data_IF_326082709231
#
_entry.id   IF_326082709231
#
_cell.length_a   1.000
_cell.length_b   1.000
_cell.length_c   1.000
_cell.angle_alpha   90.00
_cell.angle_beta   90.00
_cell.angle_gamma   90.00
#
_symmetry.space_group_name_H-M   'P 1'
#
loop_
_entity.id
_entity.type
_entity.pdbx_description
1 polymer ?
#
# COMPACT_ATOMS: atom_id res chain seq x y z
N UNK A 1 -14.85 -4.02 -0.03
CA UNK A 1 -15.20 -4.90 1.31
C UNK A 1 -14.87 -3.95 2.44
N UNK A 2 -16.25 -4.40 3.23
CA UNK A 2 -16.12 -3.76 4.86
C UNK A 2 -16.16 -4.47 5.94
N UNK A 3 -14.93 -4.06 6.63
CA UNK A 3 -14.74 -5.01 7.85
C UNK A 3 -15.68 -4.31 8.95
N UNK A 4 -16.23 -4.90 10.09
CA UNK A 4 -17.11 -4.58 10.94
C UNK A 4 -15.53 -3.70 11.66
N UNK A 5 -16.00 -2.95 12.90
CA UNK A 5 -15.27 -2.44 14.23
C UNK A 5 -14.47 -3.80 14.59
N UNK A 6 -15.30 -4.57 14.89
CA UNK A 6 -14.44 -5.74 16.10
C UNK A 6 -13.90 -6.97 15.14
N UNK A 7 -14.00 -6.76 13.76
CA UNK A 7 -13.21 -7.84 12.91
C UNK A 7 -11.98 -7.05 12.53
N UNK A 8 -11.98 -5.75 12.23
CA UNK A 8 -10.66 -4.63 12.46
C UNK A 8 -10.29 -4.92 13.78
N UNK A 9 -10.77 -4.52 14.76
CA UNK A 9 -9.80 -4.72 15.88
C UNK A 9 -8.92 -6.35 16.34
N UNK A 10 -9.89 -7.04 16.01
CA UNK A 10 -9.28 -8.41 15.95
C UNK A 10 -8.18 -8.96 14.91
N UNK A 11 -8.72 -8.72 14.05
CA UNK A 11 -6.98 -8.60 12.75
C UNK A 11 -5.93 -7.51 13.53
N UNK A 12 -6.14 -6.46 13.51
CA UNK A 12 -4.59 -5.69 14.32
C UNK A 12 -4.65 -5.85 15.19
N UNK A 13 -5.56 -6.70 16.25
CA UNK A 13 -4.39 -7.75 17.72
C UNK A 13 -3.80 -8.34 17.32
N UNK A 14 -3.68 -9.34 16.67
CA UNK A 14 -3.15 -10.41 15.56
C UNK A 14 -2.14 -10.36 14.53
N UNK A 15 -2.22 -9.05 14.16
CA UNK A 15 -1.05 -8.60 13.22
C UNK A 15 0.26 -8.09 14.43
N UNK A 16 -0.48 -7.11 15.09
CA UNK A 16 0.26 -6.90 16.51
C UNK A 16 1.41 -8.14 16.98
N UNK A 17 0.80 -9.22 17.67
CA UNK A 17 0.85 -9.98 17.93
C UNK A 17 2.44 -10.86 17.23
N UNK A 18 2.27 -10.72 16.37
CA UNK A 18 3.27 -11.51 14.97
C UNK A 18 3.72 -10.16 14.68
N UNK A 19 3.82 -8.95 15.59
CA UNK A 19 4.93 -8.16 14.86
C UNK A 19 5.44 -7.37 13.53
N UNK A 20 3.62 -7.39 13.02
CA UNK A 20 3.87 -6.82 11.30
C UNK A 20 3.16 -5.63 11.47
N UNK A 21 2.89 -5.58 10.29
CA UNK A 21 2.46 -4.17 9.99
C UNK A 21 1.15 -4.22 8.93
N UNK A 22 0.33 -3.68 9.38
CA UNK A 22 -1.37 -4.04 8.43
C UNK A 22 -0.98 -3.94 7.04
N UNK A 23 0.10 -2.95 6.81
CA UNK A 23 0.38 -2.57 5.40
C UNK A 23 1.05 -3.52 4.19
N UNK A 24 1.88 -4.68 5.34
CA UNK A 24 2.55 -5.49 5.03
C UNK A 24 2.30 -7.02 4.94
N UNK A 25 1.24 -7.09 5.76
CA UNK A 25 -0.05 -8.29 5.85
C UNK A 25 -1.23 -8.44 4.78
N UNK A 26 -1.58 -6.95 4.41
CA UNK A 26 -3.03 -6.84 3.49
C UNK A 26 -2.06 -7.16 2.16
N UNK A 27 -0.87 -6.27 1.90
CA UNK A 27 -0.13 -6.45 0.56
C UNK A 27 -0.09 -7.33 -0.02
N UNK A 28 0.73 -8.35 1.11
CA UNK A 28 1.18 -10.07 0.90
C UNK A 28 0.14 -10.73 0.36
N UNK A 29 -1.44 -10.68 0.86
CA UNK A 29 -2.03 -11.53 0.69
C UNK A 29 -2.89 -10.87 -0.61
N UNK A 30 -3.08 -9.54 -0.75
CA UNK A 30 -3.49 -9.50 -2.50
C UNK A 30 -1.86 -9.73 -3.41
N UNK A 31 -0.74 -9.54 -2.77
CA UNK A 31 -0.15 -10.17 -4.31
C UNK A 31 0.25 -11.55 -3.95
N UNK A 32 -0.27 -12.17 -3.33
CA UNK A 32 -0.47 -13.91 -2.85
C UNK A 32 -1.76 -14.52 -4.09
N UNK A 33 -2.76 -13.58 -3.54
CA UNK A 33 -3.61 -13.32 -4.08
C UNK A 33 -3.83 -13.19 -5.72
N UNK A 34 -3.27 -12.51 -6.33
CA UNK A 34 -2.83 -11.87 -7.56
C UNK A 34 -1.91 -13.18 -8.20
N UNK A 35 -1.25 -13.42 -7.56
CA UNK A 35 -0.05 -14.71 -7.98
C UNK A 35 -0.87 -15.97 -8.44
N UNK A 36 -1.67 -16.25 -7.93
CA UNK A 36 -2.85 -17.61 -8.37
C UNK A 36 -3.80 -17.11 -9.88
N UNK A 37 -3.67 -15.67 -10.05
CA UNK A 37 -4.01 -15.68 -11.14
C UNK A 37 -3.27 -15.07 -12.39
N UNK A 38 -1.72 -15.27 -11.78
CA UNK A 38 -0.47 -15.04 -12.92
C UNK A 38 -0.33 -16.14 -13.55
N UNK A 39 0.00 -16.41 -14.62
CA UNK A 39 1.08 -17.10 -15.40
C UNK A 39 2.56 -17.20 -14.97
N UNK A 40 3.38 -15.79 -14.15
CA UNK A 40 4.44 -16.50 -13.92
C UNK A 40 4.47 -16.67 -12.37
N UNK A 41 6.06 -16.94 -11.65
CA UNK A 41 5.50 -17.78 -10.51
C UNK A 41 5.91 -16.15 -9.36
N UNK A 42 6.07 -14.85 -10.12
CA UNK A 42 6.23 -14.14 -8.71
C UNK A 42 5.87 -12.83 -10.22
N UNK A 43 5.15 -11.74 -8.97
CA UNK A 43 4.80 -10.36 -9.72
C UNK A 43 5.47 -9.08 -8.73
N UNK A 44 5.03 -8.01 -9.19
CA UNK A 44 5.53 -6.48 -9.01
C UNK A 44 4.37 -5.95 -9.21
N UNK A 45 4.50 -4.80 -7.95
CA UNK A 45 3.24 -3.58 -7.85
C UNK A 45 3.77 -2.42 -7.42
N UNK A 46 2.87 -1.54 -7.72
CA UNK A 46 3.47 -0.25 -7.21
C UNK A 46 2.68 -0.38 -6.24
N UNK A 47 3.79 0.65 -5.18
CA UNK A 47 3.32 0.62 -4.08
C UNK A 47 3.00 2.21 -3.65
N UNK A 48 1.81 3.06 -3.24
CA UNK A 48 1.91 4.71 -3.12
C UNK A 48 2.56 4.72 -1.68
N UNK A 49 3.48 5.80 -1.55
CA UNK A 49 4.08 5.82 -0.15
C UNK A 49 3.95 7.58 -0.17
N UNK A 50 3.55 7.52 1.09
CA UNK A 50 3.65 9.50 1.64
C UNK A 50 4.69 9.77 2.01
N UNK A 51 5.46 10.82 0.86
CA UNK A 51 6.94 11.13 0.96
C UNK A 51 7.15 12.40 1.39
N UNK A 52 6.20 12.76 2.62
CA UNK A 52 6.33 13.91 3.35
C UNK A 52 8.20 13.96 4.30
N UNK A 53 8.92 14.53 4.01
CA UNK A 53 10.18 14.56 4.53
C UNK A 53 10.32 15.69 5.32
N UNK A 54 10.53 15.60 6.68
CA UNK A 54 10.80 16.83 7.37
C UNK A 54 12.40 17.17 7.35
N UNK A 55 12.18 17.90 6.26
CA UNK A 55 13.84 18.51 5.94
C UNK A 55 13.70 20.35 6.48
N UNK A 56 12.32 20.61 6.87
CA UNK A 56 12.14 21.53 7.65
C UNK A 56 11.23 21.74 8.21
N UNK A 57 10.89 22.81 9.33
CA UNK A 57 9.97 22.69 10.39
C UNK A 57 8.85 23.12 10.43
N UNK A 58 8.52 23.79 8.93
CA UNK A 58 7.01 24.27 8.75
C UNK A 58 6.56 23.44 7.44
N UNK A 59 7.31 22.20 7.21
CA UNK A 59 7.02 21.20 6.09
C UNK A 59 5.23 20.68 5.88
N UNK A 60 5.14 20.56 7.30
CA UNK A 60 3.52 19.72 7.45
C UNK A 60 2.79 20.81 7.66
N UNK A 61 2.79 22.43 7.34
CA UNK A 61 2.56 23.29 7.10
C UNK A 61 1.65 23.29 5.07
N UNK A 62 2.86 22.98 5.07
CA UNK A 62 2.94 22.98 3.02
C UNK A 62 1.83 22.52 2.36
N UNK A 63 1.01 22.95 1.43
CA UNK A 63 -0.07 22.38 1.02
C UNK A 63 0.75 21.91 -0.46
N UNK A 64 0.20 20.64 -1.02
CA UNK A 64 0.96 19.98 -2.27
C UNK A 64 0.81 18.50 -2.14
N UNK A 65 1.36 17.80 -3.44
CA UNK A 65 1.64 16.27 -3.69
C UNK A 65 2.67 15.95 -2.73
N UNK A 66 2.73 14.93 -2.13
CA UNK A 66 3.89 14.20 -1.57
C UNK A 66 3.58 12.88 -1.92
N UNK A 67 3.03 12.62 -2.45
CA UNK A 67 3.01 11.01 -2.59
C UNK A 67 4.20 10.76 -3.64
N UNK A 68 4.78 9.73 -3.26
CA UNK A 68 5.94 9.06 -4.29
C UNK A 68 5.38 7.77 -4.38
N UNK A 69 6.02 6.96 -5.61
CA UNK A 69 5.52 5.23 -5.81
C UNK A 69 7.12 4.54 -5.53
N UNK A 70 6.75 3.37 -5.30
CA UNK A 70 7.96 2.44 -4.90
C UNK A 70 7.20 1.08 -5.58
N UNK A 71 8.51 0.27 -5.57
CA UNK A 71 8.19 -1.03 -6.19
C UNK A 71 8.17 -2.14 -4.95
N UNK A 72 7.16 -3.11 -4.77
CA UNK A 72 7.38 -4.64 -3.97
C UNK A 72 7.37 -5.74 -5.25
N UNK A 73 8.10 -6.83 -4.72
CA UNK A 73 7.44 -7.95 -5.58
C UNK A 73 7.56 -8.88 -4.48
N UNK A 74 6.67 -9.93 -4.92
CA UNK A 74 6.49 -11.01 -4.12
C UNK A 74 6.73 -11.90 -5.43
N UNK A 75 7.73 -13.26 -4.71
CA UNK A 75 7.35 -14.54 -5.39
C UNK A 75 6.93 -15.47 -4.40
N UNK A 76 6.17 -16.52 -5.34
CA UNK A 76 6.20 -18.26 -4.34
C UNK A 76 7.17 -18.88 -4.26
N UNK A 77 8.16 -18.81 -2.98
CA UNK A 77 8.97 -19.19 -2.69
C UNK A 77 8.79 -19.73 -1.17
N UNK A 78 7.95 -20.12 -0.67
CA UNK A 78 7.40 -20.86 0.19
C UNK A 78 6.19 -21.00 0.51
N UNK A 79 5.91 -21.86 1.12
CA UNK A 79 4.11 -21.90 2.06
C UNK A 79 3.72 -21.74 2.98
N UNK A 80 4.49 -21.02 3.39
CA UNK A 80 4.50 -20.42 4.81
C UNK A 80 3.92 -18.95 4.47
N UNK A 81 2.59 -18.39 4.68
CA UNK A 81 2.39 -17.19 5.25
C UNK A 81 3.18 -16.29 5.75
N UNK A 82 3.52 -16.51 6.99
CA UNK A 82 4.19 -15.63 7.95
C UNK A 82 5.20 -15.22 7.52
N UNK A 83 6.30 -16.17 6.49
CA UNK A 83 7.40 -15.87 5.81
C UNK A 83 7.40 -14.97 4.49
N UNK A 84 5.96 -15.08 3.87
CA UNK A 84 6.15 -14.33 2.99
C UNK A 84 5.75 -12.37 3.52
N UNK A 85 5.01 -12.66 4.42
CA UNK A 85 4.62 -11.09 5.29
C UNK A 85 5.93 -10.96 5.31
N UNK A 86 6.51 -11.40 6.44
CA UNK A 86 7.82 -11.26 6.98
C UNK A 86 9.01 -10.99 5.69
N UNK A 87 9.01 -11.26 4.90
CA UNK A 87 9.96 -10.82 3.09
C UNK A 87 9.33 -9.51 2.53
N UNK A 88 7.87 -9.52 2.72
CA UNK A 88 7.28 -7.88 2.13
C UNK A 88 7.50 -6.75 3.33
N UNK A 89 7.31 -7.19 4.28
CA UNK A 89 7.86 -6.58 5.20
C UNK A 89 9.08 -5.84 5.18
N UNK A 90 10.34 -6.46 5.35
CA UNK A 90 11.82 -6.35 5.16
C UNK A 90 11.47 -4.95 3.60
N UNK A 91 10.69 -5.44 2.93
CA UNK A 91 10.59 -4.96 1.39
C UNK A 91 10.28 -3.36 1.39
N UNK A 92 9.25 -3.33 2.27
CA UNK A 92 8.37 -2.07 2.24
C UNK A 92 9.53 -1.26 3.10
N UNK A 93 10.62 -1.88 4.58
CA UNK A 93 11.08 -1.31 5.53
C UNK A 93 12.04 -0.42 4.36
N UNK A 94 13.17 -1.05 3.67
CA UNK A 94 14.04 -0.86 2.86
C UNK A 94 13.56 0.47 1.58
N UNK A 95 11.87 0.26 1.28
CA UNK A 95 11.52 1.29 0.63
C UNK A 95 11.58 2.77 1.62
N UNK A 96 11.28 2.65 2.73
CA UNK A 96 11.33 3.70 4.08
C UNK A 96 12.37 4.33 3.74
N UNK A 97 13.41 3.63 4.09
CA UNK A 97 14.98 3.82 4.69
C UNK A 97 15.40 4.94 2.94
N UNK A 98 14.64 4.09 1.87
CA UNK A 98 15.65 4.77 0.33
C UNK A 98 14.23 5.36 -0.32
N UNK A 99 13.37 6.13 0.24
CA UNK A 99 12.24 6.77 -0.18
C UNK A 99 12.77 7.82 -1.13
N UNK A 100 13.98 8.37 -1.01
CA UNK A 100 14.64 9.06 -1.87
C UNK A 100 14.90 9.15 -3.35
N UNK A 101 14.71 7.69 -3.40
CA UNK A 101 14.81 7.03 -4.70
C UNK A 101 13.20 6.74 -5.06
N UNK A 102 12.93 7.00 -6.53
CA UNK A 102 11.53 7.05 -6.25
C UNK A 102 10.98 5.84 -7.64
N UNK A 103 9.81 5.36 -7.62
CA UNK A 103 9.77 4.29 -8.12
C UNK A 103 9.25 4.73 -9.98
N UNK A 104 9.78 5.83 -10.39
CA UNK A 104 9.58 6.46 -11.77
C UNK A 104 10.96 6.08 -12.16
N UNK A 105 12.14 6.19 -11.27
CA UNK A 105 13.63 5.84 -11.92
C UNK A 105 13.38 4.15 -11.93
N UNK A 106 12.80 3.56 -11.02
CA UNK A 106 12.90 2.00 -11.30
C UNK A 106 12.28 1.35 -12.43
N UNK A 107 11.22 2.51 -13.18
CA UNK A 107 10.42 2.28 -14.23
C UNK A 107 11.20 2.64 -15.27
N UNK A 108 12.05 3.86 -15.35
CA UNK A 108 13.09 4.07 -16.32
C UNK A 108 14.16 2.92 -16.46
N UNK A 109 14.84 2.87 -15.29
CA UNK A 109 16.06 2.02 -15.27
C UNK A 109 15.05 0.20 -16.26
N UNK A 110 14.35 -0.29 -15.99
CA UNK A 110 13.55 -1.31 -16.44
C UNK A 110 12.63 -1.57 -18.05
N UNK A 111 12.80 -0.15 -18.19
CA UNK A 111 12.29 0.37 -19.60
C UNK A 111 13.94 0.69 -21.03
N UNK A 112 14.99 0.75 -20.01
CA UNK A 112 16.11 1.05 -20.85
C UNK A 112 16.56 -0.18 -21.28
N UNK A 113 16.79 -0.50 -22.65
CA UNK A 113 17.05 -1.60 -23.35
C UNK A 113 16.58 -2.77 -23.55
N UNK A 114 15.16 -2.02 -23.24
CA UNK A 114 14.02 -3.24 -24.10
C UNK A 114 12.88 -2.51 -24.68
N UNK A 115 12.51 -3.14 -25.74
CA UNK A 115 11.76 -2.79 -26.98
C UNK A 115 10.18 -2.66 -26.24
N UNK A 116 10.10 -1.49 -24.86
CA UNK A 116 8.90 -1.48 -24.76
C UNK A 116 8.87 -0.45 -23.39
N UNK A 117 8.04 -0.22 -22.87
CA UNK A 117 7.91 0.62 -21.44
C UNK A 117 7.84 -0.28 -20.87
N UNK A 118 8.26 -0.16 -19.59
CA UNK A 118 8.07 -1.26 -17.79
C UNK A 118 6.62 -0.34 -17.54
N UNK A 119 6.01 -1.49 -17.28
CA UNK A 119 3.66 -1.01 -16.73
C UNK A 119 4.30 -1.34 -15.71
N UNK A 120 4.09 -0.90 -14.73
CA UNK A 120 3.14 -1.45 -13.71
C UNK A 120 1.86 -1.50 -13.36
N UNK A 121 1.10 -2.05 -13.72
CA UNK A 121 -0.51 -1.44 -14.35
C UNK A 121 -1.34 -1.96 -12.71
N UNK A 122 -0.83 -3.16 -11.37
CA UNK A 122 -1.30 -2.86 -10.16
C UNK A 122 -0.89 -1.73 -9.11
N UNK A 123 -1.63 -1.48 -8.63
CA UNK A 123 -1.16 -0.23 -7.26
C UNK A 123 -1.99 -0.75 -6.22
N UNK A 124 -1.17 -0.17 -4.93
CA UNK A 124 -1.32 -0.80 -3.89
C UNK A 124 -1.11 0.68 -2.97
N UNK A 125 -2.40 1.30 -2.39
CA UNK A 125 -2.34 2.36 -1.72
C UNK A 125 -3.12 1.93 -0.08
N UNK A 126 -2.38 2.25 0.39
CA UNK A 126 -2.50 1.79 2.07
C UNK A 126 -2.65 3.00 2.70
N UNK A 127 -3.77 3.88 3.27
CA UNK A 127 -3.57 4.79 4.43
C UNK A 127 -4.36 4.13 5.52
N UNK A 128 -3.59 3.91 6.42
CA UNK A 128 -4.07 3.06 7.54
C UNK A 128 -3.67 3.89 9.05
N UNK A 129 -4.82 4.90 9.52
CA UNK A 129 -3.84 5.79 10.47
C UNK A 129 -3.67 4.89 11.59
N UNK A 130 -2.24 4.61 11.82
CA UNK A 130 -1.54 3.57 12.97
C UNK A 130 -2.43 3.80 14.11
N UNK A 131 -3.13 5.11 14.70
CA UNK A 131 -3.97 5.08 16.06
C UNK A 131 -5.04 5.97 16.09
N UNK A 132 -6.24 5.09 16.43
CA UNK A 132 -7.27 5.97 16.74
C UNK A 132 -7.55 6.54 17.85
N UNK A 133 -6.30 7.01 18.80
CA UNK A 133 -6.15 7.56 20.11
C UNK A 133 -6.83 8.75 19.74
N UNK A 134 -6.99 9.66 19.37
CA UNK A 134 -7.32 10.47 19.03
C UNK A 134 -8.58 11.34 17.87
N UNK A 135 -9.74 10.47 17.85
CA UNK A 135 -10.63 11.43 17.15
C UNK A 135 -11.09 12.69 17.99
N UNK A 136 -10.21 13.33 17.21
CA UNK A 136 -10.69 14.80 17.60
C UNK A 136 -12.03 15.34 16.97
N UNK A 137 -13.09 15.63 17.85
CA UNK A 137 -14.45 15.76 17.50
C UNK A 137 -14.52 16.55 16.45
N UNK A 138 -14.82 15.56 15.03
CA UNK A 138 -14.59 16.69 13.95
C UNK A 138 -16.06 17.44 14.11
N UNK A 139 -15.62 18.98 13.79
CA UNK A 139 -16.61 19.84 13.70
C UNK A 139 -17.56 19.47 12.61
N UNK A 140 -17.21 19.12 11.66
CA UNK A 140 -18.18 18.51 10.59
C UNK A 140 -18.07 17.04 10.27
N UNK A 141 -19.05 16.19 10.08
CA UNK A 141 -19.20 14.81 9.78
C UNK A 141 -19.16 14.45 7.92
N UNK A 142 -18.70 13.76 7.49
CA UNK A 142 -18.76 13.80 5.86
C UNK A 142 -19.21 12.04 6.02
N UNK A 143 -20.48 11.84 4.83
CA UNK A 143 -20.33 10.88 4.32
C UNK A 143 -19.86 10.41 3.26
N UNK A 144 -18.82 9.72 2.75
CA UNK A 144 -18.48 9.09 1.05
C UNK A 144 -19.71 8.63 1.01
N UNK A 145 -20.70 8.86 -0.54
CA UNK A 145 -21.51 8.41 -1.15
C UNK A 145 -21.33 7.64 -2.34
N UNK A 146 -19.93 8.07 -3.10
CA UNK A 146 -19.49 7.80 -4.01
C UNK A 146 -17.81 8.25 -3.92
N UNK A 147 -17.03 7.22 -4.75
CA UNK A 147 -15.79 7.75 -5.28
C UNK A 147 -15.26 6.84 -6.45
N UNK A 148 -14.64 7.45 -7.62
CA UNK A 148 -13.54 6.68 -7.88
C UNK A 148 -12.75 7.05 -8.53
N UNK A 149 -11.53 6.73 -9.01
CA UNK A 149 -10.19 6.89 -9.02
C UNK A 149 -10.03 6.27 -10.53
N UNK A 150 -9.07 7.07 -11.36
CA UNK A 150 -9.16 6.67 -12.26
C UNK A 150 -7.28 7.30 -12.28
N UNK A 151 -5.91 6.54 -12.53
CA UNK A 151 -4.70 6.81 -12.64
C UNK A 151 -4.23 6.19 -14.08
N UNK A 152 -4.15 6.85 -15.01
CA UNK A 152 -3.72 6.69 -16.43
C UNK A 152 -2.31 5.24 -16.41
N UNK A 153 -3.19 4.44 -17.15
CA UNK A 153 -2.35 3.08 -17.26
C UNK A 153 -1.92 1.71 -15.88
N UNK A 154 -3.27 2.44 -15.00
CA UNK A 154 -3.55 1.27 -14.19
C UNK A 154 -4.59 0.64 -14.58
N UNK A 155 -4.59 -0.77 -14.37
CA UNK A 155 -5.59 -1.44 -14.57
C UNK A 155 -6.41 -1.79 -13.41
N UNK A 156 -5.61 -1.84 -12.10
CA UNK A 156 -6.22 -2.67 -11.08
C UNK A 156 -5.72 -1.44 -9.75
N UNK A 157 -6.51 -0.81 -8.94
CA UNK A 157 -5.92 -0.09 -8.12
C UNK A 157 -6.79 -0.39 -7.21
N UNK A 158 -6.07 -0.93 -5.65
CA UNK A 158 -6.48 -1.36 -4.68
C UNK A 158 -6.14 -0.48 -3.23
N UNK A 159 -7.36 0.12 -2.85
CA UNK A 159 -7.24 0.82 -1.85
C UNK A 159 -7.30 0.57 -0.61
N UNK A 160 -6.38 0.77 0.82
CA UNK A 160 -6.53 0.32 1.98
C UNK A 160 -6.74 1.17 2.86
N UNK A 161 -7.65 1.25 3.44
CA UNK A 161 -7.96 2.86 4.44
C UNK A 161 -8.91 2.22 5.57
N UNK A 162 -8.38 3.32 6.98
CA UNK A 162 -9.30 2.91 7.86
C UNK A 162 -10.00 3.93 8.31
N UNK A 163 -11.38 3.72 8.37
CA UNK A 163 -12.48 4.94 8.67
C UNK A 163 -13.06 4.74 10.27
N UNK A 164 -11.94 5.48 11.13
CA UNK A 164 -12.98 5.84 12.26
C UNK A 164 -12.76 4.14 13.07
N UNK A 165 -11.89 3.04 12.56
CA UNK A 165 -11.71 1.72 13.05
C UNK A 165 -12.35 0.47 12.67
N UNK A 166 -12.94 1.44 11.46
CA UNK A 166 -13.69 0.12 10.04
C UNK A 166 -12.23 0.12 8.42
N UNK A 167 -11.88 -0.85 8.79
CA UNK A 167 -11.21 -1.33 7.41
C UNK A 167 -11.84 -1.63 6.27
N UNK A 168 -11.82 -0.71 5.44
CA UNK A 168 -11.96 -0.39 4.28
C UNK A 168 -11.32 -1.05 2.79
N UNK A 169 -11.79 -1.63 2.19
CA UNK A 169 -10.72 -2.40 1.02
C UNK A 169 -11.84 -2.22 -0.10
N UNK A 170 -11.28 -1.46 -1.03
CA UNK A 170 -12.13 -1.18 -2.57
C UNK A 170 -11.12 -1.24 -3.76
N UNK A 171 -11.56 -1.70 -4.52
CA UNK A 171 -10.89 -2.21 -6.01
C UNK A 171 -11.42 -1.01 -7.25
N UNK A 172 -10.27 0.02 -8.40
CA UNK A 172 -10.91 0.10 -9.17
C UNK A 172 -10.31 -0.20 -10.01
N UNK A 173 -11.09 -0.45 -11.28
CA UNK A 173 -10.44 -1.26 -12.50
C UNK A 173 -11.45 -0.86 -13.89
#
# INVERSE_FOLDING_TARGET
CDFSFIETQRLYQKIKNYHFTPAAVISTIFMKTLAQYSETPGLSINVTLFNRQLLHEDVNGILGEFTNNAVISYQEKTDSLLDAIRATQEQMWRLVQYRKFEGSNILKMLSSGRAGKAIMPVVFTCMLEGNVSKVTKKRYSFKEEYAISQTPQVVLDHHVRDDLGYLKISWDY
#
